data_IF_618199254416
#
_entry.id   IF_618199254416
#
_cell.length_a   1.000
_cell.length_b   1.000
_cell.length_c   1.000
_cell.angle_alpha   90.00
_cell.angle_beta   90.00
_cell.angle_gamma   90.00
#
_symmetry.space_group_name_H-M   'P 1'
#
loop_
_entity.id
_entity.type
_entity.pdbx_description
1 polymer ?
#
# COMPACT_ATOMS: atom_id res chain seq x y z
N UNK A 1 0.31 8.08 -17.18
CA UNK A 1 -0.74 6.86 -16.71
C UNK A 1 -0.12 5.36 -16.56
N UNK A 2 -1.14 4.51 -16.26
CA UNK A 2 -0.73 3.33 -15.96
C UNK A 2 -1.29 2.00 -16.02
N UNK A 3 -0.84 0.69 -15.85
CA UNK A 3 -2.09 -0.32 -16.01
C UNK A 3 -1.67 -1.09 -14.61
N UNK A 4 -3.01 -1.50 -13.86
CA UNK A 4 -2.43 -2.25 -12.66
C UNK A 4 -2.76 -3.78 -13.42
N UNK A 5 -2.14 -4.95 -13.31
CA UNK A 5 -2.85 -6.42 -13.55
C UNK A 5 -2.94 -6.99 -12.38
N UNK A 6 -4.57 -7.36 -12.21
CA UNK A 6 -4.79 -7.83 -10.97
C UNK A 6 -4.53 -9.90 -10.75
N UNK A 7 -4.48 -10.50 -10.02
CA UNK A 7 -4.33 -11.48 -9.32
C UNK A 7 -2.83 -12.08 -10.06
N UNK A 8 -2.14 -11.48 -10.57
CA UNK A 8 -0.77 -11.83 -11.19
C UNK A 8 -0.50 -13.51 -10.59
N UNK A 9 -0.01 -13.37 -9.35
CA UNK A 9 -0.29 -14.78 -9.12
C UNK A 9 -0.90 -16.33 -9.88
N UNK A 10 -2.46 -15.81 -9.71
CA UNK A 10 -3.25 -16.51 -10.87
C UNK A 10 -3.04 -17.16 -12.10
N UNK A 11 -2.23 -16.40 -12.33
CA UNK A 11 -1.57 -16.85 -14.00
C UNK A 11 -0.50 -17.06 -13.94
N UNK A 12 0.82 -17.14 -12.73
CA UNK A 12 1.75 -17.07 -12.89
C UNK A 12 2.29 -18.88 -12.32
N UNK A 13 0.99 -19.05 -11.44
CA UNK A 13 1.20 -20.90 -10.98
C UNK A 13 0.12 -21.24 -11.49
N UNK A 14 0.17 -22.72 -11.54
CA UNK A 14 -0.70 -23.45 -12.67
C UNK A 14 -1.44 -24.51 -11.27
N UNK A 15 -0.85 -24.08 -10.51
CA UNK A 15 -1.59 -25.09 -9.31
C UNK A 15 -2.46 -23.72 -8.02
N UNK A 16 -2.34 -22.61 -8.72
CA UNK A 16 -3.50 -21.42 -7.79
C UNK A 16 -4.62 -22.02 -8.04
N UNK A 17 -5.03 -21.59 -6.66
CA UNK A 17 -6.09 -21.79 -6.18
C UNK A 17 -7.10 -23.85 -6.39
N UNK A 18 -5.82 -24.51 -6.61
CA UNK A 18 -6.74 -26.14 -7.28
C UNK A 18 -6.14 -27.00 -5.86
N UNK A 19 -6.50 -28.10 -5.74
CA UNK A 19 -6.08 -29.36 -5.11
C UNK A 19 -4.91 -29.87 -6.07
N UNK A 20 -4.43 -30.86 -4.76
CA UNK A 20 -3.28 -31.73 -5.95
C UNK A 20 -4.23 -32.93 -7.16
N UNK A 21 -3.57 -32.89 -7.75
CA UNK A 21 -3.99 -33.78 -8.99
C UNK A 21 -5.03 -32.84 -9.94
N UNK A 22 -5.81 -31.26 -9.82
CA UNK A 22 -6.48 -30.63 -10.52
C UNK A 22 -6.11 -29.78 -11.58
N UNK A 23 -4.40 -29.93 -11.35
CA UNK A 23 -3.32 -29.03 -12.19
C UNK A 23 -2.36 -29.90 -13.11
N UNK A 24 -1.56 -29.71 -14.10
CA UNK A 24 -0.55 -30.30 -14.84
C UNK A 24 0.76 -29.77 -14.80
N UNK A 25 1.82 -30.46 -14.25
CA UNK A 25 3.06 -29.89 -14.05
C UNK A 25 3.49 -29.14 -15.33
N UNK A 26 4.21 -28.23 -15.35
CA UNK A 26 5.35 -27.55 -16.71
C UNK A 26 6.19 -29.01 -17.06
N UNK A 27 6.60 -28.76 -18.64
CA UNK A 27 7.32 -29.63 -18.99
C UNK A 27 8.56 -29.95 -17.98
N UNK A 28 8.97 -29.38 -16.68
CA UNK A 28 9.69 -29.15 -16.20
C UNK A 28 9.62 -30.10 -14.54
N UNK A 29 8.19 -30.55 -14.71
CA UNK A 29 7.42 -30.73 -13.19
C UNK A 29 7.23 -29.56 -12.07
N UNK A 30 7.61 -28.72 -12.55
CA UNK A 30 7.08 -27.64 -12.00
C UNK A 30 5.34 -26.77 -11.54
N UNK A 31 5.43 -26.13 -10.90
CA UNK A 31 4.27 -25.70 -11.05
C UNK A 31 3.82 -24.02 -11.39
N UNK A 32 5.54 -23.51 -11.82
CA UNK A 32 5.37 -22.21 -12.82
C UNK A 32 4.63 -22.27 -14.15
N UNK A 33 4.15 -21.26 -14.64
CA UNK A 33 3.19 -21.15 -15.69
C UNK A 33 4.25 -20.72 -16.72
N UNK A 34 5.25 -21.06 -17.06
CA UNK A 34 6.06 -20.97 -18.15
C UNK A 34 5.86 -19.51 -19.38
N UNK A 35 4.14 -19.98 -19.77
CA UNK A 35 4.46 -19.11 -21.06
C UNK A 35 3.58 -18.00 -20.37
N UNK A 36 2.71 -18.01 -19.48
CA UNK A 36 2.47 -16.53 -18.23
C UNK A 36 3.82 -15.76 -17.98
N UNK A 37 5.11 -16.36 -17.58
CA UNK A 37 6.21 -16.07 -16.99
C UNK A 37 6.77 -15.16 -18.11
N UNK A 38 7.04 -16.25 -19.49
CA UNK A 38 7.08 -14.80 -20.99
C UNK A 38 6.23 -14.21 -21.21
N UNK A 39 5.03 -13.79 -21.39
CA UNK A 39 4.19 -13.39 -21.45
C UNK A 39 4.24 -11.66 -20.66
N UNK A 40 4.65 -11.71 -19.66
CA UNK A 40 4.81 -10.77 -18.61
C UNK A 40 6.25 -10.10 -18.76
N UNK A 41 6.96 -10.73 -19.13
CA UNK A 41 8.52 -10.30 -19.43
C UNK A 41 8.48 -9.58 -20.70
N UNK A 42 7.68 -10.12 -21.62
CA UNK A 42 7.44 -9.41 -23.24
C UNK A 42 6.84 -8.23 -23.08
N UNK A 43 5.44 -8.42 -22.53
CA UNK A 43 4.34 -7.30 -22.37
C UNK A 43 4.89 -5.83 -21.42
N UNK A 44 5.41 -6.49 -20.46
CA UNK A 44 5.73 -5.53 -19.66
C UNK A 44 7.36 -4.47 -20.45
N UNK A 45 8.01 -5.34 -21.08
CA UNK A 45 9.19 -4.66 -21.82
C UNK A 45 8.81 -3.55 -23.13
N UNK A 46 7.84 -4.31 -23.68
CA UNK A 46 7.04 -3.48 -24.67
C UNK A 46 5.94 -2.28 -24.61
N UNK A 47 5.40 -2.76 -23.17
CA UNK A 47 4.85 -1.25 -23.15
C UNK A 47 5.90 -0.07 -22.49
N UNK A 48 7.10 -0.85 -21.87
CA UNK A 48 7.40 0.35 -20.67
C UNK A 48 8.87 1.17 -22.35
N UNK A 49 8.92 0.26 -23.18
CA UNK A 49 9.68 0.91 -24.06
C UNK A 49 8.81 1.72 -24.96
N UNK A 50 7.75 1.44 -25.24
CA UNK A 50 7.08 2.18 -26.82
C UNK A 50 6.09 3.65 -25.77
N UNK A 51 5.92 3.41 -24.61
CA UNK A 51 5.30 4.30 -23.79
C UNK A 51 5.89 5.03 -22.55
N UNK A 52 6.93 6.22 -22.85
CA UNK A 52 7.43 6.53 -21.70
C UNK A 52 6.46 7.35 -20.99
N UNK A 53 7.11 6.97 -19.96
CA UNK A 53 6.24 7.32 -18.24
C UNK A 53 4.92 6.60 -18.15
N UNK A 54 4.43 5.45 -18.96
CA UNK A 54 3.70 4.29 -18.67
C UNK A 54 3.98 3.71 -17.60
N UNK A 55 3.85 3.06 -16.39
CA UNK A 55 3.66 2.28 -15.09
C UNK A 55 2.99 0.73 -15.35
N UNK A 56 3.68 -0.38 -15.41
CA UNK A 56 2.80 -1.59 -15.21
C UNK A 56 3.22 -1.82 -13.74
N UNK A 57 1.68 -2.23 -12.70
CA UNK A 57 1.97 -2.64 -11.49
C UNK A 57 1.23 -4.00 -11.46
N UNK A 58 1.96 -4.67 -10.80
CA UNK A 58 1.47 -5.86 -10.50
C UNK A 58 0.57 -5.81 -8.75
N UNK A 59 -0.66 -6.73 -8.79
CA UNK A 59 -1.32 -7.38 -7.96
C UNK A 59 -0.56 -8.38 -7.50
N UNK A 60 0.52 -9.09 -6.47
CA UNK A 60 0.82 -10.04 -6.70
C UNK A 60 1.12 -10.41 -5.39
N UNK A 61 0.57 -11.40 -4.42
CA UNK A 61 0.87 -11.37 -3.19
C UNK A 61 1.44 -12.72 -2.28
N UNK A 62 2.08 -13.44 -3.43
CA UNK A 62 2.95 -14.48 -2.91
C UNK A 62 4.21 -14.04 -2.85
N UNK A 63 5.20 -15.21 -2.51
CA UNK A 63 6.69 -15.15 -2.42
C UNK A 63 7.78 -14.74 -3.93
N UNK A 64 6.71 -14.66 -4.96
CA UNK A 64 7.18 -14.16 -6.45
C UNK A 64 8.24 -14.00 -6.19
N UNK A 65 9.95 -14.63 -6.79
CA UNK A 65 10.77 -12.92 -6.96
C UNK A 65 10.81 -11.95 -7.95
N UNK A 66 11.55 -11.19 -7.51
CA UNK A 66 11.71 -10.41 -8.95
C UNK A 66 10.82 -10.11 -10.12
N UNK A 67 9.40 -9.95 -8.85
CA UNK A 67 8.07 -9.06 -9.41
C UNK A 67 8.73 -7.95 -10.20
N UNK A 68 9.23 -7.28 -10.11
CA UNK A 68 10.08 -5.52 -10.04
C UNK A 68 11.35 -5.75 -11.22
N UNK A 69 11.81 -6.57 -10.98
CA UNK A 69 13.04 -7.11 -11.32
C UNK A 69 13.23 -6.62 -12.82
N UNK A 70 14.60 -6.66 -13.26
CA UNK A 70 14.77 -6.23 -14.66
C UNK A 70 14.50 -8.13 -15.46
N UNK A 71 14.55 -8.06 -16.60
CA UNK A 71 14.38 -9.42 -17.51
C UNK A 71 15.59 -9.61 -17.17
N UNK A 72 16.49 -9.17 -17.82
CA UNK A 72 18.11 -9.62 -17.69
C UNK A 72 18.81 -10.19 -16.06
N UNK A 73 17.69 -10.42 -15.44
CA UNK A 73 18.17 -11.04 -14.10
C UNK A 73 17.08 -11.49 -13.95
N UNK A 74 15.89 -12.44 -14.63
CA UNK A 74 14.93 -13.13 -14.54
C UNK A 74 14.16 -12.71 -14.10
N UNK A 75 13.54 -11.13 -14.09
CA UNK A 75 12.03 -11.00 -13.40
C UNK A 75 11.48 -10.48 -14.40
N UNK A 76 10.07 -10.23 -13.44
CA UNK A 76 8.95 -9.84 -14.72
C UNK A 76 9.02 -8.43 -15.73
N UNK A 77 10.01 -7.94 -14.86
CA UNK A 77 10.11 -6.23 -15.40
C UNK A 77 8.52 -5.22 -15.18
N UNK A 78 7.72 -5.88 -14.15
CA UNK A 78 6.91 -4.63 -13.64
C UNK A 78 7.23 -3.60 -13.34
N UNK A 79 7.01 -2.42 -13.13
CA UNK A 79 7.61 -1.05 -12.35
C UNK A 79 7.11 -0.92 -10.86
N UNK A 80 6.27 -1.70 -10.29
CA UNK A 80 6.05 -1.47 -9.01
C UNK A 80 5.10 -2.93 -8.82
N UNK A 81 4.97 -3.53 -7.64
CA UNK A 81 4.29 -4.57 -7.23
C UNK A 81 3.46 -3.61 -5.72
N UNK A 82 1.84 -4.31 -5.75
CA UNK A 82 1.51 -4.19 -4.44
C UNK A 82 1.68 -4.39 -3.09
N UNK A 83 2.12 -3.83 -1.85
CA UNK A 83 2.45 -4.62 -0.85
C UNK A 83 1.27 -4.97 0.16
N UNK A 84 0.57 -6.27 -0.53
CA UNK A 84 -0.32 -6.40 0.27
C UNK A 84 0.02 -7.17 1.81
N UNK A 85 1.13 -7.73 2.11
CA UNK A 85 1.60 -7.62 3.32
C UNK A 85 1.49 -6.52 4.16
N UNK A 86 2.23 -5.46 3.85
CA UNK A 86 2.46 -3.94 4.77
C UNK A 86 1.03 -3.72 4.40
N UNK A 87 -0.38 -3.71 3.88
CA UNK A 87 -1.77 -3.66 3.88
C UNK A 87 -2.18 -4.11 5.03
N UNK A 88 -1.66 -5.74 5.24
CA UNK A 88 -2.95 -6.50 5.98
C UNK A 88 -2.22 -6.29 7.12
N UNK A 89 -0.73 -5.95 7.56
CA UNK A 89 -0.22 -6.07 9.06
C UNK A 89 -0.82 -4.69 9.02
N UNK A 90 -0.67 -3.61 8.58
CA UNK A 90 -1.02 -2.08 9.07
C UNK A 90 -2.50 -1.82 8.98
N UNK A 91 -3.19 -2.49 8.54
CA UNK A 91 -4.85 -2.54 9.02
C UNK A 91 -5.18 -3.66 10.17
N UNK A 92 -5.02 -4.63 10.67
CA UNK A 92 -4.66 -5.47 11.22
C UNK A 92 -4.33 -4.65 13.04
N UNK A 93 -2.97 -3.99 13.07
CA UNK A 93 -2.65 -2.69 13.82
C UNK A 93 -3.86 -1.84 14.44
N UNK A 94 -4.04 -1.34 12.95
CA UNK A 94 -5.07 0.23 13.04
C UNK A 94 -6.20 -0.51 13.58
N UNK A 95 -6.65 -1.39 13.47
CA UNK A 95 -8.03 -2.06 14.08
C UNK A 95 -8.01 -2.37 15.24
N UNK A 96 -6.91 -2.28 15.59
CA UNK A 96 -6.12 -2.84 17.72
C UNK A 96 -6.97 -1.91 18.22
N UNK A 97 -7.76 -2.24 19.68
CA UNK A 97 -8.03 -0.75 20.49
C UNK A 97 -6.40 -0.70 20.88
N UNK A 98 -6.42 0.56 21.11
CA UNK A 98 -4.65 1.48 21.77
C UNK A 98 -4.10 0.36 22.60
N UNK A 99 -4.82 0.14 23.91
CA UNK A 99 -4.39 -1.12 24.92
C UNK A 99 -3.10 -2.22 24.30
N UNK A 100 -4.16 -2.71 23.08
CA UNK A 100 -3.57 -3.69 22.34
C UNK A 100 -2.09 -3.53 21.48
N UNK A 101 -1.97 -2.36 21.03
CA UNK A 101 -1.44 -2.31 19.99
C UNK A 101 0.49 -2.50 20.58
N UNK A 102 0.50 -2.32 22.12
CA UNK A 102 2.02 -2.55 22.54
C UNK A 102 2.74 -3.65 21.93
N UNK A 103 1.86 -4.88 22.22
CA UNK A 103 2.38 -5.93 21.75
C UNK A 103 2.06 -6.59 20.21
N UNK A 104 1.68 -5.62 19.26
CA UNK A 104 1.47 -5.55 18.29
C UNK A 104 2.65 -5.09 17.86
N UNK A 105 3.57 -3.79 17.83
CA UNK A 105 3.45 -3.15 17.39
C UNK A 105 4.64 -3.38 16.03
N UNK A 106 5.22 -4.87 16.29
CA UNK A 106 6.15 -5.59 14.91
C UNK A 106 5.06 -5.16 14.54
N UNK A 107 3.57 -5.43 13.61
CA UNK A 107 3.19 -5.47 12.68
C UNK A 107 3.28 -3.96 11.70
N UNK A 108 3.68 -2.93 12.30
CA UNK A 108 4.07 -1.65 11.79
C UNK A 108 5.37 -1.46 11.25
N UNK A 109 6.40 -2.74 11.23
CA UNK A 109 7.60 -2.40 11.42
C UNK A 109 8.34 -3.74 10.32
N UNK A 110 7.65 -4.49 10.37
CA UNK A 110 7.73 -5.69 9.65
C UNK A 110 7.97 -6.11 8.05
N UNK A 111 6.90 -4.84 7.35
CA UNK A 111 7.61 -4.51 6.19
C UNK A 111 8.92 -3.76 5.66
N UNK A 112 9.56 -3.27 6.49
CA UNK A 112 10.89 -2.79 6.55
C UNK A 112 12.01 -3.85 6.21
N UNK A 113 11.30 -5.21 6.61
CA UNK A 113 12.71 -6.22 6.96
C UNK A 113 12.63 -6.66 5.32
N UNK A 114 12.09 -6.90 4.42
CA UNK A 114 11.40 -6.84 2.84
C UNK A 114 11.07 -5.99 2.10
N UNK A 115 11.49 -4.64 2.73
CA UNK A 115 11.48 -3.29 1.81
C UNK A 115 12.10 -3.00 0.20
N UNK A 116 13.05 -3.84 0.61
CA UNK A 116 14.45 -3.74 -0.55
C UNK A 116 14.19 -4.38 -1.78
N UNK A 117 13.35 -5.89 -1.43
CA UNK A 117 13.16 -6.88 -1.93
C UNK A 117 12.71 -6.32 -4.29
N UNK A 118 11.51 -5.76 -4.01
CA UNK A 118 10.77 -5.36 -4.65
C UNK A 118 10.35 -3.63 -4.74
N UNK A 119 9.83 -3.25 -5.67
CA UNK A 119 9.59 -1.35 -6.15
C UNK A 119 7.92 -1.51 -5.10
N UNK A 120 8.37 -1.40 -4.01
CA UNK A 120 6.68 -1.65 -3.36
C UNK A 120 5.19 -0.07 -3.54
N UNK A 121 4.46 -0.67 -3.30
CA UNK A 121 3.17 0.39 -3.52
C UNK A 121 2.34 0.04 -2.22
N UNK A 122 2.39 1.14 -1.25
CA UNK A 122 1.62 0.84 0.23
C UNK A 122 0.39 1.01 -0.39
N UNK A 123 -0.30 0.15 -0.20
CA UNK A 123 -2.11 0.00 -1.01
C UNK A 123 -3.21 -0.06 -0.15
N UNK A 124 -3.96 1.23 0.18
CA UNK A 124 -4.87 0.96 0.61
C UNK A 124 -6.19 1.45 -0.18
N UNK A 125 -6.35 -0.20 -0.71
CA UNK A 125 -7.56 0.09 -2.73
C UNK A 125 -8.81 -0.17 -2.05
N UNK A 126 -9.51 -0.25 -3.48
CA UNK A 126 -10.94 -0.45 -3.39
C UNK A 126 -11.29 -2.10 -2.61
N UNK A 127 -10.29 -2.84 -2.71
CA UNK A 127 -10.46 -4.73 -1.80
C UNK A 127 -11.06 -4.24 -0.54
N UNK A 128 -10.38 -3.02 0.03
CA UNK A 128 -10.08 -2.91 1.84
C UNK A 128 -11.33 -2.28 2.35
N UNK A 129 -12.27 -1.78 1.11
CA UNK A 129 -13.47 -0.74 1.66
C UNK A 129 -14.86 -0.88 1.02
N UNK A 130 -14.91 -2.63 0.78
CA UNK A 130 -16.12 -3.25 0.19
C UNK A 130 -16.93 -4.29 0.60
N UNK A 131 -17.33 -5.16 0.03
CA UNK A 131 -17.98 -6.80 0.99
C UNK A 131 -18.11 -6.89 1.93
N UNK A 132 -19.06 -5.91 3.04
CA UNK A 132 -18.86 -6.12 4.68
C UNK A 132 -17.30 -5.60 5.18
N UNK A 133 -16.32 -5.15 4.54
CA UNK A 133 -14.95 -5.08 5.43
C UNK A 133 -14.94 -3.65 6.15
N UNK A 134 -16.10 -2.64 6.14
CA UNK A 134 -16.26 -1.22 6.74
C UNK A 134 -15.60 -0.31 5.64
N UNK A 135 -15.51 0.79 5.65
CA UNK A 135 -14.81 1.81 5.40
C UNK A 135 -13.47 2.02 6.27
N UNK A 136 -12.74 3.43 5.47
CA UNK A 136 -11.27 3.25 6.65
C UNK A 136 -11.50 3.70 8.14
N UNK A 137 -12.91 4.95 7.86
CA UNK A 137 -12.83 5.34 9.24
C UNK A 137 -13.56 4.28 9.60
N UNK A 138 -14.34 3.41 9.52
CA UNK A 138 -15.19 2.25 10.46
C UNK A 138 -14.47 1.05 10.90
N UNK A 139 -13.10 0.72 10.63
CA UNK A 139 -12.23 0.16 10.65
C UNK A 139 -11.42 0.64 12.19
N UNK A 140 -11.38 1.91 12.28
CA UNK A 140 -10.55 2.30 13.62
C UNK A 140 -11.65 2.03 14.35
N UNK A 141 -10.87 1.78 15.86
CA UNK A 141 -11.23 1.76 17.20
C UNK A 141 -11.80 3.04 17.45
N UNK A 142 -12.51 2.80 18.68
CA UNK A 142 -13.18 3.77 19.48
C UNK A 142 -14.11 4.39 19.37
N UNK A 143 -14.96 5.42 19.87
CA UNK A 143 -15.83 6.39 19.70
C UNK A 143 -15.81 7.37 18.11
N UNK A 144 -16.32 7.92 17.39
CA UNK A 144 -16.56 8.12 16.14
C UNK A 144 -15.18 9.64 16.12
N UNK A 145 -15.35 10.24 17.49
CA UNK A 145 -14.16 11.88 17.29
C UNK A 145 -12.55 10.85 17.47
N UNK A 146 -12.40 9.34 17.91
CA UNK A 146 -11.51 8.85 18.17
C UNK A 146 -10.74 8.46 16.87
N UNK A 147 -12.46 7.80 15.92
CA UNK A 147 -11.52 6.87 15.24
C UNK A 147 -11.48 8.05 14.06
N UNK A 148 -11.11 9.78 13.79
CA UNK A 148 -11.29 10.57 12.72
C UNK A 148 -9.23 10.42 13.59
N UNK A 149 -8.79 10.55 14.49
CA UNK A 149 -7.44 10.97 14.96
C UNK A 149 -6.90 9.60 14.85
N UNK A 150 -6.96 8.51 15.15
CA UNK A 150 -6.66 7.65 14.73
C UNK A 150 -6.55 7.25 13.18
N UNK A 151 -6.97 7.70 11.91
CA UNK A 151 -7.31 7.47 10.80
C UNK A 151 -6.00 8.19 10.22
N UNK A 152 -6.18 9.70 11.05
CA UNK A 152 -4.88 10.48 10.52
C UNK A 152 -3.78 10.39 10.63
N UNK A 153 -3.47 9.45 12.02
CA UNK A 153 -2.36 9.26 12.63
C UNK A 153 -1.86 7.85 11.36
N UNK A 154 -2.58 6.37 11.31
CA UNK A 154 -2.38 5.75 9.97
C UNK A 154 -1.90 6.48 8.58
N UNK A 155 -2.81 7.47 8.41
CA UNK A 155 -1.98 8.48 6.91
C UNK A 155 -0.95 8.78 6.87
N UNK A 156 -0.70 9.26 8.29
CA UNK A 156 0.63 10.12 8.12
C UNK A 156 1.97 8.81 8.32
N UNK A 157 1.56 7.48 8.97
CA UNK A 157 2.70 6.51 9.07
C UNK A 157 2.95 6.14 7.64
N UNK A 158 1.51 6.15 6.99
CA UNK A 158 1.59 5.41 5.63
C UNK A 158 2.53 6.56 4.59
N UNK A 159 2.47 7.60 5.39
CA UNK A 159 3.23 8.87 4.39
C UNK A 159 4.67 9.23 4.71
N UNK A 160 5.00 8.36 5.47
CA UNK A 160 6.44 8.33 6.21
C UNK A 160 7.40 7.21 5.78
N UNK A 161 6.40 6.03 5.62
CA UNK A 161 6.82 4.78 4.99
C UNK A 161 7.88 4.84 3.67
N UNK A 162 8.37 3.55 3.77
CA UNK A 162 8.98 3.24 2.41
C UNK A 162 8.00 2.94 1.54
N UNK A 163 7.99 3.25 0.24
CA UNK A 163 7.64 2.39 -0.60
C UNK A 163 6.39 3.84 -1.68
N UNK A 164 5.57 3.40 -2.62
CA UNK A 164 4.91 4.62 -3.03
C UNK A 164 3.22 4.45 -2.87
N UNK A 165 2.70 5.43 -2.27
CA UNK A 165 1.12 5.40 -1.59
C UNK A 165 0.38 5.09 -2.80
N UNK A 166 -1.03 4.89 -2.50
CA UNK A 166 -2.22 4.54 -2.76
C UNK A 166 -3.31 4.81 -2.20
N UNK A 167 -4.07 5.70 -2.00
CA UNK A 167 -5.46 5.90 -1.02
C UNK A 167 -6.35 5.63 -2.60
N UNK A 168 -7.16 4.81 -1.93
CA UNK A 168 -8.58 4.90 -3.25
C UNK A 168 -9.47 5.89 -2.89
N UNK A 169 -10.08 6.49 -3.93
CA UNK A 169 -11.18 7.35 -3.93
C UNK A 169 -12.19 7.65 -2.61
N UNK A 170 -12.77 8.64 -2.28
CA UNK A 170 -13.11 8.64 -0.99
C UNK A 170 -12.63 8.65 0.82
N UNK A 171 -11.25 7.78 0.58
CA UNK A 171 -10.51 7.54 1.75
C UNK A 171 -9.71 9.31 2.21
N UNK A 172 -9.16 9.73 1.43
CA UNK A 172 -9.23 11.64 1.67
C UNK A 172 -9.81 12.04 2.48
N UNK A 173 -11.31 12.28 2.45
CA UNK A 173 -12.31 12.71 3.69
C UNK A 173 -13.21 11.68 4.31
N UNK A 174 -12.31 10.45 4.13
CA UNK A 174 -13.03 9.36 5.40
C UNK A 174 -14.11 9.09 5.01
N UNK A 175 -14.55 8.24 3.92
CA UNK A 175 -16.12 8.20 3.15
C UNK A 175 -16.53 7.08 4.83
N UNK A 176 -17.42 7.35 5.34
CA UNK A 176 -18.42 6.34 5.95
C UNK A 176 -19.21 4.72 5.50
N UNK A 177 -19.62 5.03 4.37
CA UNK A 177 -19.91 3.96 3.83
C UNK A 177 -18.83 3.11 2.88
N UNK A 178 -19.29 1.85 2.83
CA UNK A 178 -18.06 1.29 1.79
C UNK A 178 -18.13 1.76 0.21
N UNK A 179 -17.47 1.57 -0.21
CA UNK A 179 -17.39 1.82 -1.62
C UNK A 179 -18.02 1.18 -2.51
N UNK A 180 -19.27 1.98 -3.22
CA UNK A 180 -19.85 1.00 -4.64
C UNK A 180 -19.67 1.72 -5.67
N UNK A 181 -19.91 1.02 -6.71
CA UNK A 181 -20.11 1.78 -8.27
C UNK A 181 -21.51 2.01 -8.63
N UNK A 182 -22.35 1.10 -7.63
CA UNK A 182 -23.29 2.17 -7.91
C UNK A 182 -24.08 3.30 -7.53
N UNK A 183 -23.22 4.01 -6.85
CA UNK A 183 -23.40 4.79 -6.32
C UNK A 183 -22.44 6.31 -6.14
N UNK A 184 -22.41 7.49 -6.64
CA UNK A 184 -21.40 8.62 -6.02
C UNK A 184 -20.82 8.59 -4.63
N UNK A 185 -19.37 9.23 -4.54
CA UNK A 185 -19.42 9.00 -3.55
C UNK A 185 -19.79 9.97 -2.08
N UNK A 186 -19.95 9.84 -0.92
CA UNK A 186 -20.38 10.90 -0.18
C UNK A 186 -19.86 12.31 0.24
N UNK A 187 -20.03 13.06 -0.91
CA UNK A 187 -19.62 14.41 -0.92
C UNK A 187 -20.13 15.22 0.05
N UNK A 188 -21.22 14.96 0.53
CA UNK A 188 -22.10 15.99 1.64
C UNK A 188 -20.92 15.92 2.52
N UNK A 189 -20.45 15.09 3.02
CA UNK A 189 -19.42 14.88 4.41
C UNK A 189 -18.90 15.87 4.51
N UNK A 190 -18.29 16.31 3.34
CA UNK A 190 -17.27 17.68 3.73
C UNK A 190 -18.31 18.86 4.02
N UNK A 191 -19.64 18.95 4.17
CA UNK A 191 -19.99 19.67 5.42
C UNK A 191 -19.49 19.54 6.65
N UNK A 192 -19.63 18.30 7.43
CA UNK A 192 -18.81 18.20 8.50
C UNK A 192 -17.33 18.31 8.28
N UNK A 193 -17.13 19.16 9.31
CA UNK A 193 -15.50 19.59 9.95
C UNK A 193 -15.18 18.68 10.30
N UNK A 194 -15.42 17.31 10.83
CA UNK A 194 -14.17 16.48 11.18
C UNK A 194 -13.79 15.67 9.38
N UNK A 195 -14.63 15.67 8.73
CA UNK A 195 -14.38 14.78 6.96
C UNK A 195 -13.67 15.98 6.73
N UNK A 196 -13.66 17.41 6.48
CA UNK A 196 -12.99 18.44 6.53
C UNK A 196 -12.16 18.65 6.47
N UNK A 197 -11.54 18.44 8.05
CA UNK A 197 -9.96 18.06 9.21
C UNK A 197 -9.46 17.05 7.82
N UNK A 198 -10.12 15.96 7.86
CA UNK A 198 -9.18 14.84 7.06
C UNK A 198 -9.10 15.18 5.78
N UNK A 199 -9.62 16.03 5.03
CA UNK A 199 -9.44 16.25 3.85
C UNK A 199 -8.07 16.83 3.20
N UNK A 200 -8.22 18.38 4.69
CA UNK A 200 -7.48 18.74 4.95
C UNK A 200 -5.50 18.22 4.83
N UNK A 201 -6.15 17.62 6.15
CA UNK A 201 -5.09 16.50 6.66
C UNK A 201 -4.25 16.02 5.39
N UNK A 202 -4.52 15.14 4.66
CA UNK A 202 -4.22 14.41 3.21
C UNK A 202 -3.93 15.14 2.72
N UNK A 203 -4.18 16.65 2.26
CA UNK A 203 -3.52 17.42 1.48
C UNK A 203 -2.49 18.09 1.88
N UNK A 204 -2.22 18.61 3.14
CA UNK A 204 -0.64 18.69 3.92
C UNK A 204 0.14 17.59 3.70
N UNK A 205 -0.43 16.44 4.13
CA UNK A 205 0.60 15.64 4.12
C UNK A 205 0.75 15.09 2.17
N UNK A 206 -0.05 14.95 1.54
CA UNK A 206 0.70 14.98 -0.29
C UNK A 206 1.26 16.25 -0.59
N UNK A 207 1.48 17.22 0.34
CA UNK A 207 2.05 18.48 -0.03
C UNK A 207 3.47 17.95 0.80
N UNK A 208 3.52 17.38 1.77
CA UNK A 208 4.71 17.20 2.30
C UNK A 208 5.35 15.96 1.59
N UNK A 209 4.82 15.30 1.12
CA UNK A 209 5.28 13.77 0.20
C UNK A 209 5.77 14.59 -1.23
N UNK A 210 5.23 15.25 -1.67
CA UNK A 210 5.58 16.13 -3.15
C UNK A 210 7.01 16.76 -2.65
N UNK A 211 6.78 17.45 -1.17
CA UNK A 211 8.44 18.43 -1.30
C UNK A 211 9.61 17.57 -0.64
N UNK A 212 9.69 16.61 -0.63
CA UNK A 212 10.06 15.78 0.10
C UNK A 212 10.96 14.90 -0.54
N UNK A 213 12.05 15.30 -1.54
CA UNK A 213 11.95 14.01 -2.42
C UNK A 213 13.08 12.76 -1.88
N UNK A 214 13.15 12.39 -0.56
CA UNK A 214 13.12 11.26 0.44
C UNK A 214 12.27 10.26 0.69
N UNK A 215 11.13 10.82 0.25
CA UNK A 215 9.68 10.24 0.43
C UNK A 215 9.32 9.13 -0.84
N UNK A 216 9.78 10.28 -2.06
CA UNK A 216 9.56 9.39 -3.02
C UNK A 216 10.27 8.88 -4.18
N UNK A 217 11.66 9.23 -3.94
CA UNK A 217 12.38 9.17 -4.97
C UNK A 217 13.64 7.99 -5.11
N UNK A 218 13.91 7.99 -3.82
CA UNK A 218 14.61 6.37 -2.93
C UNK A 218 13.58 5.40 -2.02
N UNK A 219 12.89 4.74 -2.69
CA UNK A 219 12.37 3.58 -1.51
C UNK A 219 13.32 3.17 -0.31
N UNK A 220 14.39 3.31 -0.51
CA UNK A 220 15.66 2.51 -0.07
C UNK A 220 15.86 2.71 1.22
N UNK A 221 16.14 2.40 2.41
CA UNK A 221 16.42 2.63 3.91
C UNK A 221 18.11 3.07 4.04
N UNK A 222 18.49 2.69 2.96
CA UNK A 222 20.14 2.98 3.07
C UNK A 222 20.20 4.46 2.40
N UNK A 223 19.93 5.06 1.06
CA UNK A 223 19.61 6.20 1.04
C UNK A 223 18.90 6.95 2.03
N UNK A 224 18.35 6.70 3.13
CA UNK A 224 17.54 7.34 4.26
C UNK A 224 18.94 8.00 5.23
N UNK A 225 20.00 7.07 5.09
CA UNK A 225 21.03 7.11 5.99
C UNK A 225 22.05 8.52 5.71
N UNK A 226 21.96 8.31 4.42
CA UNK A 226 23.20 9.45 3.35
C UNK A 226 22.64 10.44 3.39
N UNK A 227 21.32 10.78 3.02
CA UNK A 227 20.98 12.14 3.46
C UNK A 227 20.19 12.72 4.90
N UNK A 228 20.80 11.95 5.29
CA UNK A 228 20.06 11.71 7.24
C UNK A 228 19.90 12.72 7.97
N UNK A 229 20.61 13.86 7.00
CA UNK A 229 20.35 15.51 7.88
C UNK A 229 19.13 16.46 7.90
N UNK A 230 19.01 16.39 6.54
CA UNK A 230 17.63 17.09 6.57
C UNK A 230 16.17 16.20 6.08
N UNK A 231 17.03 15.22 5.79
CA UNK A 231 15.09 14.67 5.81
C UNK A 231 14.92 13.45 7.59
N UNK A 232 16.17 13.56 8.18
CA UNK A 232 15.56 13.20 9.64
C UNK A 232 15.05 13.93 10.16
N UNK A 233 15.92 15.11 10.18
CA UNK A 233 14.48 16.68 10.43
C UNK A 233 13.22 16.28 10.65
N UNK A 234 12.92 16.26 9.43
CA UNK A 234 11.18 16.18 8.67
C UNK A 234 10.64 14.84 9.43
N UNK A 235 11.70 13.87 9.23
CA UNK A 235 11.18 12.16 9.71
C UNK A 235 10.51 12.35 11.43
N UNK A 236 11.91 12.89 12.10
CA UNK A 236 11.70 13.27 13.09
C UNK A 236 10.29 14.16 13.61
N UNK A 237 10.05 14.85 13.00
CA UNK A 237 8.85 16.08 12.95
C UNK A 237 7.60 15.34 12.91
N UNK A 238 7.52 14.26 11.60
CA UNK A 238 6.77 13.22 11.33
C UNK A 238 6.54 12.15 12.51
N UNK A 239 7.05 11.80 13.25
CA UNK A 239 7.42 10.54 14.07
C UNK A 239 7.26 11.38 15.47
N UNK A 240 7.21 13.03 15.78
CA UNK A 240 6.33 13.53 16.54
C UNK A 240 5.23 13.73 16.75
N UNK A 241 4.91 14.54 15.32
CA UNK A 241 3.42 14.44 14.99
C UNK A 241 2.96 12.68 15.19
N UNK A 242 2.73 12.10 14.67
CA UNK A 242 2.82 10.76 15.10
C UNK A 242 2.51 10.51 16.88
N UNK A 243 3.51 11.01 17.32
CA UNK A 243 3.64 10.37 18.56
C UNK A 243 2.89 11.46 19.49
N UNK A 244 2.19 12.64 19.00
CA UNK A 244 1.60 13.66 19.53
C UNK A 244 -0.19 13.35 19.19
N UNK A 245 0.33 12.35 18.64
CA UNK A 245 -1.51 12.04 17.67
C UNK A 245 -1.74 11.03 18.88
N UNK A 246 -0.93 9.86 18.91
CA UNK A 246 -0.83 8.69 19.73
C UNK A 246 -1.25 9.19 21.10
N UNK A 247 -0.55 10.42 21.86
CA UNK A 247 -0.41 10.43 23.06
C UNK A 247 -1.58 11.41 23.42
N UNK A 248 -2.20 12.05 22.83
CA UNK A 248 -3.75 12.41 22.95
C UNK A 248 -4.99 11.17 23.22
N UNK A 249 -4.82 10.20 22.44
CA UNK A 249 -5.21 9.16 22.66
C UNK A 249 -5.53 8.52 24.33
N UNK A 250 -4.34 8.90 25.20
CA UNK A 250 -4.23 8.36 26.77
C UNK A 250 -4.89 9.95 27.71
N UNK A 251 -6.05 10.52 27.18
CA UNK A 251 -6.59 11.72 28.13
C UNK A 251 -8.21 11.69 27.54
#
# INVERSE_FOLDING_TARGET
DGLRVDAVASMLYLDYGKNDGQWVPNKFGGNKNLEAVEFFKHINTLILGRNHGTVMIAEESTAWPKVTGKVEEDGLNFSYKWNMGWMNDFLDYMKLDPYFRRDNHHKMTFAMSYNESEKYILVLSHDEVVHLKCSMLNKMPGLEGDKFKNLMAGYAFMMGHCGKKLLFMGQEFAQKQEWSEERELDWYLLENPEHKKIQNWVKELLHLYRRNRCLYELDSMQTMQTEASSALSERARMARIICSLSSISHR
#
